data_IF_473681626299
#
_entry.id   IF_473681626299
#
_cell.length_a   1.000
_cell.length_b   1.000
_cell.length_c   1.000
_cell.angle_alpha   90.00
_cell.angle_beta   90.00
_cell.angle_gamma   90.00
#
_symmetry.space_group_name_H-M   'P 1'
#
loop_
_entity.id
_entity.type
_entity.pdbx_description
1 polymer ?
#
# COMPACT_ATOMS: atom_id res chain seq x y z
N UNK A 1 -4.14 -11.14 -12.80
CA UNK A 1 -4.16 -10.73 -11.64
C UNK A 1 -2.60 -10.03 -12.23
N UNK A 2 -2.27 -9.04 -11.34
CA UNK A 2 -0.94 -8.22 -11.03
C UNK A 2 -0.10 -8.96 -10.58
N UNK A 3 -0.30 -10.66 -9.53
CA UNK A 3 0.69 -11.27 -9.24
C UNK A 3 1.19 -11.13 -7.50
N UNK A 4 0.46 -10.07 -7.12
CA UNK A 4 1.01 -9.73 -5.64
C UNK A 4 0.23 -10.77 -4.62
N UNK A 5 0.87 -10.89 -3.40
CA UNK A 5 1.02 -11.93 -2.49
C UNK A 5 -0.41 -11.63 -1.63
N UNK A 6 -1.17 -12.28 -1.41
CA UNK A 6 -2.15 -12.73 -0.22
C UNK A 6 -1.25 -13.29 0.99
N UNK A 7 -2.07 -12.57 2.41
CA UNK A 7 -2.12 -12.81 3.50
C UNK A 7 -2.18 -14.69 3.54
N UNK A 8 -1.39 -15.43 3.68
CA UNK A 8 -2.20 -16.52 4.58
C UNK A 8 -3.05 -16.90 5.09
N UNK A 9 -3.29 -15.60 6.14
CA UNK A 9 -4.62 -16.21 7.41
C UNK A 9 -5.57 -15.12 6.36
N UNK A 10 -5.75 -14.36 6.11
CA UNK A 10 -7.17 -13.58 5.81
C UNK A 10 -7.52 -13.69 4.17
N UNK A 11 -6.56 -13.84 3.77
CA UNK A 11 -6.64 -14.06 1.98
C UNK A 11 -6.24 -12.77 1.52
N UNK A 12 -6.57 -11.57 2.59
CA UNK A 12 -6.28 -10.41 1.73
C UNK A 12 -5.34 -9.59 1.56
N UNK A 13 -5.10 -8.98 0.58
CA UNK A 13 -3.45 -8.49 0.14
C UNK A 13 -2.55 -7.94 0.86
N UNK A 14 -1.50 -8.92 1.25
CA UNK A 14 -0.69 -8.56 1.65
C UNK A 14 0.56 -6.80 1.24
N UNK A 15 0.79 -6.32 2.55
CA UNK A 15 1.66 -4.83 2.37
C UNK A 15 2.57 -4.72 3.71
N UNK A 16 3.50 -4.33 3.37
CA UNK A 16 4.68 -3.69 3.96
C UNK A 16 3.99 -2.32 4.81
N UNK A 17 4.94 -1.93 5.83
CA UNK A 17 4.54 -0.52 6.38
C UNK A 17 4.68 0.58 5.77
N UNK A 18 4.66 0.15 4.66
CA UNK A 18 4.52 1.66 3.63
C UNK A 18 3.38 1.20 2.17
N UNK A 19 2.71 0.61 2.45
CA UNK A 19 1.28 0.07 1.82
C UNK A 19 2.13 -0.53 0.64
N UNK A 20 3.66 -0.93 0.44
CA UNK A 20 3.76 -1.44 -0.94
C UNK A 20 3.30 -2.98 -0.90
N UNK A 21 2.69 -3.35 -1.91
CA UNK A 21 2.80 -5.14 -2.07
C UNK A 21 3.66 -6.08 -2.52
N UNK A 22 3.73 -6.88 -2.38
CA UNK A 22 4.64 -8.32 -2.90
C UNK A 22 5.70 -7.60 -3.94
N UNK A 23 4.66 -6.69 -4.65
CA UNK A 23 5.14 -6.60 -6.69
C UNK A 23 5.68 -4.85 -6.27
N UNK A 24 6.88 -4.79 -7.03
CA UNK A 24 6.94 -2.97 -6.74
C UNK A 24 6.56 -2.23 -7.65
N UNK A 25 6.36 -0.94 -7.31
CA UNK A 25 5.57 0.37 -7.82
C UNK A 25 3.39 -0.36 -7.86
N UNK A 26 3.80 -1.10 -7.44
CA UNK A 26 2.28 -1.61 -6.55
C UNK A 26 1.25 -1.53 -5.29
N UNK A 27 1.20 -0.79 -5.07
CA UNK A 27 0.29 -0.68 -3.43
C UNK A 27 -1.22 -0.80 -3.66
N UNK A 28 -1.49 -1.11 -2.25
CA UNK A 28 -2.61 -1.36 -1.71
C UNK A 28 -3.21 -0.49 -0.19
N UNK A 29 -4.10 -0.30 -0.39
CA UNK A 29 -4.77 0.01 1.22
C UNK A 29 -6.38 0.18 0.96
N UNK A 30 -6.76 0.18 2.54
CA UNK A 30 -8.48 0.13 3.26
C UNK A 30 -8.73 -1.35 2.96
N UNK A 31 -9.90 -1.84 3.27
CA UNK A 31 -9.90 -3.22 3.29
C UNK A 31 -9.74 -4.49 2.76
N UNK A 32 -9.07 -4.16 1.36
CA UNK A 32 -8.44 -4.89 0.61
C UNK A 32 -7.00 -5.86 1.40
N UNK A 33 -6.82 -4.88 2.59
CA UNK A 33 -5.40 -5.32 3.01
C UNK A 33 -5.82 -5.80 4.54
N UNK A 34 -5.16 -6.41 5.53
CA UNK A 34 -4.86 -7.05 6.59
C UNK A 34 -5.06 -5.70 6.97
N UNK A 35 -6.14 -5.34 8.02
CA UNK A 35 -6.36 -4.32 9.34
C UNK A 35 -7.67 -4.18 9.82
N UNK A 36 -8.18 -3.37 10.20
CA UNK A 36 -9.61 -2.31 11.08
C UNK A 36 -10.13 -2.04 9.56
N UNK A 37 -11.22 -2.77 9.27
CA UNK A 37 -12.36 -2.38 8.75
C UNK A 37 -12.85 -1.08 8.96
N UNK A 38 -12.52 -0.07 9.07
CA UNK A 38 -12.66 1.45 9.08
C UNK A 38 -12.50 2.59 8.46
N UNK A 39 -13.44 3.17 7.67
CA UNK A 39 -13.23 4.34 7.12
C UNK A 39 -12.05 5.19 7.37
N UNK A 40 -12.11 5.41 8.82
CA UNK A 40 -10.68 6.77 8.96
C UNK A 40 -9.14 5.79 8.72
N UNK A 41 -9.44 4.60 9.00
CA UNK A 41 -7.92 3.97 8.86
C UNK A 41 -7.57 3.65 7.07
N UNK A 42 -8.97 3.29 6.56
CA UNK A 42 -8.63 3.50 5.00
C UNK A 42 -8.16 4.48 4.27
N UNK A 43 -8.81 5.75 4.79
CA UNK A 43 -8.42 6.79 4.34
C UNK A 43 -6.92 6.94 4.70
N UNK A 44 -6.02 6.89 5.72
CA UNK A 44 -4.66 7.36 6.64
C UNK A 44 -3.84 5.88 5.66
N UNK A 45 -4.64 4.93 5.40
CA UNK A 45 -3.45 3.50 4.61
C UNK A 45 -3.23 4.36 3.12
N UNK A 46 -4.64 5.36 2.44
CA UNK A 46 -4.56 5.77 1.48
C UNK A 46 -3.63 6.60 1.11
N UNK A 47 -3.60 7.72 2.51
CA UNK A 47 -2.69 8.36 2.50
C UNK A 47 -1.14 8.00 2.07
N UNK A 48 -0.80 7.36 3.03
CA UNK A 48 0.39 6.54 2.95
C UNK A 48 0.88 6.09 2.21
N UNK A 49 0.54 5.08 1.05
CA UNK A 49 0.24 4.71 0.02
C UNK A 49 0.04 5.35 -0.97
N UNK A 50 -0.29 6.95 -0.89
CA UNK A 50 0.02 7.92 -2.24
C UNK A 50 1.25 8.71 -1.71
N UNK A 51 1.76 8.76 -0.88
CA UNK A 51 3.38 9.72 0.05
C UNK A 51 4.14 8.36 -1.04
N UNK A 52 4.06 7.15 -0.77
CA UNK A 52 5.31 6.34 -1.20
C UNK A 52 5.07 6.07 -2.69
N UNK A 53 4.31 6.22 -3.32
CA UNK A 53 3.57 6.66 -4.88
C UNK A 53 4.83 7.49 -5.32
N UNK A 54 4.22 8.57 -4.62
CA UNK A 54 4.84 10.10 -5.08
C UNK A 54 6.49 10.06 -4.73
N UNK A 55 7.27 9.59 -3.37
CA UNK A 55 8.38 9.49 -3.63
C UNK A 55 9.16 8.23 -4.50
N UNK A 56 8.83 7.68 -5.04
CA UNK A 56 9.15 6.22 -5.83
C UNK A 56 8.99 6.97 -6.90
N UNK A 57 8.12 8.01 -7.46
CA UNK A 57 8.33 8.23 -8.82
C UNK A 57 9.06 10.02 -9.00
N UNK A 58 8.77 10.59 -8.05
CA UNK A 58 10.02 11.55 -7.99
C UNK A 58 11.85 11.33 -7.74
N UNK A 59 12.14 12.12 -9.13
CA UNK A 59 13.22 11.73 -9.24
C UNK A 59 14.51 12.49 -7.89
N UNK A 60 15.37 12.22 -7.96
CA UNK A 60 16.47 12.60 -6.82
C UNK A 60 16.21 14.33 -6.92
N UNK A 61 16.56 14.53 -7.77
CA UNK A 61 16.50 16.28 -7.71
C UNK A 61 15.67 17.04 -7.53
N UNK A 62 14.34 16.08 -7.16
CA UNK A 62 13.12 16.73 -6.71
C UNK A 62 12.81 16.62 -5.23
N UNK A 63 13.72 15.20 -4.51
CA UNK A 63 13.13 15.11 -2.85
C UNK A 63 13.56 16.21 -2.06
N UNK A 64 12.34 17.35 -1.55
CA UNK A 64 12.94 18.23 -0.99
C UNK A 64 13.40 17.08 0.47
#
# INVERSE_FOLDING_TARGET
>A
MLGCRLDEECGLVWVDDDQQTSVEGVYAAGDITPHSQLAVVAAAEGAMAAIQVHKSLTPEEHRL
#
